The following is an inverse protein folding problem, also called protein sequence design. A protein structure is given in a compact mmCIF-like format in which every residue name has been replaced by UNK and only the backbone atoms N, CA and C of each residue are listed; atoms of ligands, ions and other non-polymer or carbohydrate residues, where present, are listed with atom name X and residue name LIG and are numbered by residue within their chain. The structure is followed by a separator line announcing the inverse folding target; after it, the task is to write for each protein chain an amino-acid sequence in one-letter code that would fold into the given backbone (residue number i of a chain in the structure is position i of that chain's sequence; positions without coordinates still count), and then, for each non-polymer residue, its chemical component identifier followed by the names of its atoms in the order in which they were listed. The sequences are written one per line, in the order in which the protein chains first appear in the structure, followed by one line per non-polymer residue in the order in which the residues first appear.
data_IF_932378562922
#
_entry.id   IF_932378562922
#
_cell.length_a   1.000
_cell.length_b   1.000
_cell.length_c   1.000
_cell.angle_alpha   90.00
_cell.angle_beta   90.00
_cell.angle_gamma   90.00
#
_symmetry.space_group_name_H-M   'P 1'
#
loop_
_entity.id
_entity.type
_entity.pdbx_description
1 polymer ?
#
# COMPACT_ATOMS: atom_id res chain seq x y z
N UNK A 1 -13.50 -33.04 16.86
CA UNK A 1 -13.10 -33.01 16.09
C UNK A 1 -11.65 -32.56 16.27
N UNK A 2 -10.69 -33.44 15.73
CA UNK A 2 -9.56 -32.91 16.01
C UNK A 2 -9.08 -31.67 14.57
N UNK A 3 -8.76 -31.34 14.51
CA UNK A 3 -8.48 -29.60 13.93
C UNK A 3 -7.06 -30.67 12.75
N UNK A 4 -7.06 -30.77 11.89
CA UNK A 4 -5.78 -31.14 10.83
C UNK A 4 -4.80 -30.29 11.20
N UNK A 5 -2.93 -30.26 11.51
CA UNK A 5 -2.40 -29.54 11.42
C UNK A 5 -2.24 -29.03 10.01
N UNK A 6 -2.61 -27.95 9.50
CA UNK A 6 -2.33 -26.93 8.88
C UNK A 6 -0.97 -26.72 8.96
N UNK A 7 -0.56 -26.92 7.72
CA UNK A 7 1.18 -26.73 7.58
C UNK A 7 0.34 -25.39 6.84
N UNK A 8 0.75 -24.22 7.94
CA UNK A 8 0.44 -22.87 7.19
C UNK A 8 -0.11 -22.56 5.75
N UNK A 9 -0.64 -22.27 5.43
CA UNK A 9 -1.14 -21.30 3.54
C UNK A 9 -0.55 -20.15 4.17
N UNK A 10 0.77 -19.68 3.89
CA UNK A 10 0.75 -18.52 3.73
C UNK A 10 0.06 -17.49 2.84
N UNK A 11 -0.61 -16.66 3.74
CA UNK A 11 -1.59 -15.66 2.48
C UNK A 11 -0.46 -14.64 2.25
N UNK A 12 -1.23 -13.97 0.90
CA UNK A 12 -0.99 -12.70 0.59
C UNK A 12 -1.82 -11.87 0.17
N UNK A 13 -1.73 -10.40 0.68
CA UNK A 13 -3.29 -9.92 0.80
C UNK A 13 -2.41 -9.00 -0.57
N UNK A 14 -3.75 -8.97 -2.00
CA UNK A 14 -2.86 -7.95 -2.76
C UNK A 14 -3.62 -6.42 -3.08
N UNK A 15 -4.30 -6.10 -1.96
CA UNK A 15 -5.21 -5.11 -1.99
C UNK A 15 -5.45 -3.95 -0.26
N UNK A 16 -4.14 -3.65 0.12
CA UNK A 16 -4.51 -3.02 1.20
C UNK A 16 -4.54 -1.44 0.90
N UNK A 17 -5.29 -0.62 2.05
CA UNK A 17 -5.27 0.85 1.93
C UNK A 17 -4.73 1.33 3.83
N UNK A 18 -3.93 1.98 3.62
CA UNK A 18 -3.63 1.96 5.18
C UNK A 18 -4.14 4.14 5.04
N UNK A 19 -4.36 4.62 6.42
CA UNK A 19 -4.21 6.06 6.65
C UNK A 19 -5.47 6.62 6.76
N UNK A 20 -5.97 8.03 6.91
CA UNK A 20 -7.35 8.45 6.56
C UNK A 20 -8.35 8.58 5.51
N UNK A 21 -9.49 8.13 5.47
CA UNK A 21 -10.15 7.96 4.18
C UNK A 21 -11.39 9.48 4.45
N UNK A 22 -12.10 9.42 3.58
CA UNK A 22 -12.90 11.04 3.35
C UNK A 22 -14.12 10.26 4.00
N UNK A 23 -14.46 8.92 4.27
CA UNK A 23 -15.56 8.71 5.22
C UNK A 23 -14.80 7.34 5.90
N UNK A 24 -14.92 7.73 7.63
CA UNK A 24 -13.92 6.60 8.48
C UNK A 24 -14.85 5.57 8.07
N UNK A 25 -13.66 4.15 7.74
CA UNK A 25 -14.52 3.01 7.61
C UNK A 25 -14.96 2.66 9.32
N UNK A 26 -15.70 2.04 9.97
CA UNK A 26 -15.57 1.19 10.60
C UNK A 26 -14.18 -0.20 10.77
N UNK A 27 -13.46 0.05 11.95
CA UNK A 27 -12.20 -0.61 11.80
C UNK A 27 -11.06 -0.10 10.61
N UNK A 28 -11.02 1.05 9.86
CA UNK A 28 -10.17 1.34 9.12
C UNK A 28 -8.94 1.50 9.78
N UNK A 29 -7.92 1.04 8.87
CA UNK A 29 -6.36 0.34 9.47
C UNK A 29 -5.78 2.01 9.63
N UNK A 30 -5.54 2.55 10.32
CA UNK A 30 -4.80 4.54 10.38
C UNK A 30 -3.17 4.28 10.17
N UNK A 31 -2.44 2.85 10.62
CA UNK A 31 -0.83 2.66 10.29
C UNK A 31 -0.54 1.72 10.31
N UNK A 32 0.81 1.47 10.37
CA UNK A 32 1.43 0.30 10.13
C UNK A 32 1.38 -0.92 11.35
N UNK A 33 1.29 -0.33 12.68
CA UNK A 33 0.94 -1.38 13.72
C UNK A 33 -0.64 -1.87 13.76
N UNK A 34 -1.40 -1.28 13.28
CA UNK A 34 -2.79 -1.80 12.99
C UNK A 34 -2.92 -2.75 12.42
N UNK A 35 -2.09 -2.24 11.26
CA UNK A 35 -2.17 -3.26 9.93
C UNK A 35 -1.63 -4.85 9.99
N UNK A 36 -0.40 -4.79 10.56
CA UNK A 36 0.04 -5.73 11.84
C UNK A 36 -0.62 -6.67 11.92
N UNK A 37 -1.18 -6.09 13.25
CA UNK A 37 -2.11 -6.90 13.88
C UNK A 37 -3.44 -7.51 13.26
N UNK A 38 -3.95 -6.80 12.49
CA UNK A 38 -5.18 -7.52 11.66
C UNK A 38 -4.30 -8.54 10.98
N UNK A 39 -3.21 -8.43 10.04
CA UNK A 39 -2.63 -9.47 8.98
C UNK A 39 -2.37 -10.67 10.42
N UNK A 40 -1.76 -10.50 11.61
CA UNK A 40 -1.71 -11.70 12.52
C UNK A 40 -3.04 -12.55 12.88
N UNK A 41 -4.14 -11.92 12.78
CA UNK A 41 -5.82 -11.92 13.43
C UNK A 41 -6.13 -13.09 12.38
N UNK A 42 -5.56 -12.53 10.86
CA UNK A 42 -6.22 -13.09 10.05
C UNK A 42 -5.44 -14.01 9.15
N UNK A 43 -4.01 -14.36 10.05
CA UNK A 43 -2.55 -15.06 9.27
C UNK A 43 -2.44 -14.98 7.82
N UNK A 44 -2.65 -13.59 7.58
CA UNK A 44 -1.74 -12.85 6.25
C UNK A 44 -0.21 -12.80 6.65
N UNK A 45 0.71 -13.53 5.72
CA UNK A 45 1.55 -13.37 6.20
C UNK A 45 2.37 -11.90 5.41
N UNK A 46 2.04 -11.45 3.97
CA UNK A 46 2.32 -10.54 3.41
C UNK A 46 1.00 -9.27 2.78
N UNK A 47 1.45 -8.20 2.52
CA UNK A 47 0.33 -7.70 1.59
C UNK A 47 1.15 -6.18 0.79
N UNK A 48 0.73 -6.31 -0.78
CA UNK A 48 0.12 -5.40 -1.32
C UNK A 48 -0.08 -3.77 -0.61
N UNK A 49 0.17 -3.02 -0.19
CA UNK A 49 -0.25 -1.77 0.48
C UNK A 49 -0.18 -0.53 -0.01
N UNK A 50 -0.99 0.34 0.46
CA UNK A 50 -0.64 2.30 -0.25
C UNK A 50 -1.02 2.76 0.79
N UNK A 51 -0.46 3.55 1.02
CA UNK A 51 -0.71 4.84 2.05
C UNK A 51 -1.97 5.80 1.56
N UNK A 52 -2.96 5.93 1.69
CA UNK A 52 -4.08 7.59 1.57
C UNK A 52 -3.80 8.58 2.36
N UNK A 53 -3.56 9.62 1.54
CA UNK A 53 -3.81 10.82 1.89
C UNK A 53 -4.36 12.26 1.13
N UNK A 54 -4.94 13.20 1.84
CA UNK A 54 -5.96 14.13 0.95
C UNK A 54 -4.77 15.50 1.10
N UNK A 55 -4.00 15.49 0.40
CA UNK A 55 -2.60 16.38 0.32
C UNK A 55 -3.30 17.06 -1.28
N UNK A 56 -2.90 18.57 -1.20
CA UNK A 56 -2.88 19.04 -2.67
C UNK A 56 -1.97 18.35 -3.57
N UNK A 57 -1.09 17.68 -3.22
CA UNK A 57 -0.21 16.89 -4.26
C UNK A 57 -0.29 15.09 -3.70
N UNK A 58 -1.62 14.92 -3.66
CA UNK A 58 -2.34 13.67 -2.78
C UNK A 58 -1.13 12.07 -3.58
N UNK A 59 -0.79 12.33 -4.43
CA UNK A 59 -0.23 10.71 -5.34
C UNK A 59 1.06 11.16 -4.75
N UNK A 60 1.80 12.19 -4.37
CA UNK A 60 3.06 12.07 -4.38
C UNK A 60 3.16 11.83 -2.95
N UNK A 61 2.36 12.20 -2.19
CA UNK A 61 2.52 12.37 -0.55
C UNK A 61 1.89 10.89 -0.31
N UNK A 62 1.06 10.49 -0.91
CA UNK A 62 0.68 9.08 -0.81
C UNK A 62 2.06 7.67 -1.27
N UNK A 63 2.84 7.95 -1.97
CA UNK A 63 3.83 7.03 -2.33
C UNK A 63 5.00 7.94 -1.41
N UNK A 64 5.31 8.95 -0.76
CA UNK A 64 6.24 9.09 -0.06
C UNK A 64 6.17 8.20 1.33
N UNK A 65 4.25 8.52 1.50
CA UNK A 65 4.17 7.95 3.26
C UNK A 65 4.45 6.19 2.58
N UNK A 66 3.56 5.60 1.74
CA UNK A 66 3.81 4.34 1.90
C UNK A 66 5.28 4.07 1.70
N UNK A 67 6.29 4.55 0.91
CA UNK A 67 7.66 4.46 1.45
C UNK A 67 8.06 4.29 2.47
N UNK A 68 7.71 4.98 3.13
CA UNK A 68 7.95 5.41 5.02
C UNK A 68 7.46 4.17 5.45
N UNK A 69 6.13 4.00 5.52
CA UNK A 69 5.52 2.92 6.19
C UNK A 69 5.97 1.33 5.74
N UNK A 70 6.46 1.28 4.27
CA UNK A 70 7.12 -0.03 4.08
C UNK A 70 8.59 -0.80 4.86
N UNK A 71 9.35 0.33 5.21
CA UNK A 71 10.67 0.38 6.18
C UNK A 71 10.21 -0.42 7.24
N UNK A 72 9.64 -0.40 7.88
CA UNK A 72 8.91 -1.10 9.31
C UNK A 72 8.77 -2.16 8.94
N UNK A 73 8.23 -2.84 8.39
CA UNK A 73 8.15 -4.19 8.07
C UNK A 73 8.39 -4.78 7.03
N UNK A 74 9.15 -5.86 6.25
CA UNK A 74 9.41 -6.32 5.39
C UNK A 74 8.14 -7.74 4.70
N UNK A 75 7.57 -7.58 5.90
CA UNK A 75 5.98 -7.96 5.18
C UNK A 75 4.87 -7.17 4.38
N UNK A 76 5.41 -5.90 4.58
CA UNK A 76 4.68 -4.51 3.82
C UNK A 76 5.41 -4.39 2.32
N UNK A 77 4.67 -4.72 1.15
CA UNK A 77 5.10 -4.63 0.18
C UNK A 77 4.65 -3.21 -0.81
N UNK A 78 5.31 -2.65 -0.79
CA UNK A 78 4.58 -1.08 -1.48
C UNK A 78 4.18 -1.14 -2.80
N UNK A 79 2.91 -0.20 -3.10
CA UNK A 79 2.86 0.18 -3.97
C UNK A 79 2.52 1.36 -4.66
N UNK A 80 2.85 1.36 -5.42
CA UNK A 80 3.34 2.67 -5.81
C UNK A 80 2.10 3.33 -6.72
N UNK A 81 1.20 4.88 -5.98
CA UNK A 81 0.01 5.06 -6.84
C UNK A 81 0.36 6.18 -7.82
N UNK A 82 0.22 5.76 -9.47
CA UNK A 82 0.08 6.33 -10.37
C UNK A 82 -0.63 7.36 -11.12
N UNK A 83 -0.69 8.64 -11.25
CA UNK A 83 -1.17 9.23 -12.03
C UNK A 83 -1.37 9.34 -13.32
N UNK A 84 -2.15 9.07 -13.93
CA UNK A 84 -2.42 8.76 -15.54
C UNK A 84 -2.37 9.84 -16.39
N UNK A 85 -3.36 10.84 -15.72
CA UNK A 85 -3.67 12.50 -16.41
C UNK A 85 -2.30 13.59 -15.66
N UNK A 86 -1.41 13.54 -16.75
CA UNK A 86 -0.71 14.76 -16.64
C UNK A 86 -1.24 15.77 -15.69
N UNK A 87 -0.98 16.55 -14.67
CA UNK A 87 -1.32 17.74 -13.68
C UNK A 87 -0.57 18.84 -14.16
N UNK A 88 0.86 18.71 -14.83
CA UNK A 88 1.38 19.71 -14.61
C UNK A 88 1.92 19.74 -16.38
N UNK A 89 2.39 20.75 -16.71
CA UNK A 89 2.63 20.82 -18.03
C UNK A 89 4.38 20.61 -18.10
N UNK A 90 4.39 19.58 -19.02
CA UNK A 90 5.81 18.99 -19.31
C UNK A 90 5.83 17.42 -18.25
N UNK A 91 5.09 17.04 -17.76
CA UNK A 91 5.06 16.12 -17.10
C UNK A 91 4.70 15.04 -17.70
N UNK A 92 5.55 13.63 -17.50
CA UNK A 92 5.62 12.59 -18.19
C UNK A 92 5.11 11.13 -17.78
N UNK A 93 4.34 10.61 -18.20
CA UNK A 93 4.23 9.22 -17.53
C UNK A 93 5.66 8.46 -16.80
N UNK A 94 6.38 8.58 -18.12
CA UNK A 94 7.37 7.50 -17.78
C UNK A 94 8.43 8.76 -17.23
N UNK A 95 8.44 9.44 -16.48
CA UNK A 95 8.91 10.10 -15.47
C UNK A 95 8.70 9.57 -14.11
N UNK A 96 7.23 9.55 -13.55
CA UNK A 96 6.76 8.29 -12.93
C UNK A 96 7.18 6.91 -12.74
N UNK A 97 7.55 6.33 -13.77
CA UNK A 97 7.98 4.82 -13.90
C UNK A 97 8.99 4.54 -13.34
N UNK A 98 10.11 5.64 -14.10
CA UNK A 98 11.54 6.39 -13.43
C UNK A 98 11.25 6.64 -12.22
N UNK A 99 10.53 6.81 -11.13
CA UNK A 99 10.44 7.24 -10.20
C UNK A 99 10.30 6.17 -9.21
N UNK A 100 9.16 5.00 -9.86
CA UNK A 100 8.66 4.29 -9.00
C UNK A 100 9.85 3.34 -9.20
N UNK A 101 10.39 2.72 -10.45
CA UNK A 101 11.66 2.06 -10.17
C UNK A 101 12.87 2.17 -9.36
N UNK A 102 13.18 3.61 -9.50
CA UNK A 102 14.44 3.88 -8.64
C UNK A 102 13.74 3.72 -7.31
N UNK A 103 12.81 3.85 -6.83
CA UNK A 103 12.13 3.91 -5.39
C UNK A 103 12.48 2.13 -5.19
N UNK A 104 12.69 1.00 -6.65
CA UNK A 104 12.50 -0.25 -5.83
C UNK A 104 11.18 -0.84 -5.81
N UNK A 105 9.82 0.14 -5.96
CA UNK A 105 8.88 -0.34 -6.30
C UNK A 105 8.94 -1.64 -7.36
N UNK A 106 7.67 -2.20 -7.07
CA UNK A 106 7.33 -3.40 -8.63
C UNK A 106 5.95 -3.37 -8.73
N UNK A 107 5.11 -2.68 -8.08
CA UNK A 107 3.80 -2.53 -8.44
C UNK A 107 3.50 -1.56 -8.40
N UNK A 108 2.29 -1.09 -9.76
CA UNK A 108 1.47 0.16 -9.34
C UNK A 108 0.08 0.37 -9.61
N UNK A 109 -0.45 0.98 -8.26
CA UNK A 109 -2.11 1.00 -8.51
C UNK A 109 -2.41 2.60 -9.43
N UNK A 110 -3.46 1.74 -10.26
CA UNK A 110 -4.11 2.85 -11.78
C UNK A 110 -5.58 2.89 -10.83
N UNK A 111 -5.69 5.13 -10.45
CA UNK A 111 -7.36 4.94 -10.42
C UNK A 111 -7.75 5.21 -12.21
N UNK A 112 -8.54 4.71 -12.26
CA UNK A 112 -9.25 5.08 -13.73
C UNK A 112 -10.44 6.07 -13.47
#
# INVERSE_FOLDING_TARGET
MKALPSKGMEFFDCNVMIGPTVTPLPGGTLGVQDLLDEMDRLGIERTLFFHYSFDIDAKKEMNRLTLAAARESARLVPTWVLATTPTRIGEKLEDQVDQMLGAGVRAARVYA
#
